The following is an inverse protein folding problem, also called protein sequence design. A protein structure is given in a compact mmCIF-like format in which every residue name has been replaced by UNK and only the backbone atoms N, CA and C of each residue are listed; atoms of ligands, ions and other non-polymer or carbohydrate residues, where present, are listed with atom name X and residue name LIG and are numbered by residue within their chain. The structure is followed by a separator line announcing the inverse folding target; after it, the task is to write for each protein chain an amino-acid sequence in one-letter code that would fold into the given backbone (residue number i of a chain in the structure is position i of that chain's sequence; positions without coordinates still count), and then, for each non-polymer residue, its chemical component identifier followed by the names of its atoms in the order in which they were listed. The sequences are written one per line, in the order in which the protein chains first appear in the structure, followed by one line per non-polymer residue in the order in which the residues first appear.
data_IF_405226468019
#
_entry.id   IF_405226468019
#
_cell.length_a   1.000
_cell.length_b   1.000
_cell.length_c   1.000
_cell.angle_alpha   90.00
_cell.angle_beta   90.00
_cell.angle_gamma   90.00
#
_symmetry.space_group_name_H-M   'P 1'
#
loop_
_entity.id
_entity.type
_entity.pdbx_description
1 polymer ?
#
# COMPACT_ATOMS: atom_id res chain seq x y z
N UNK A 1 6.95 4.47 -4.82
CA UNK A 1 5.28 4.50 -4.69
C UNK A 1 4.51 5.73 -4.90
N UNK A 2 4.99 6.49 -4.30
CA UNK A 2 4.47 8.36 -4.29
C UNK A 2 4.56 8.86 -5.86
N UNK A 3 5.87 8.72 -6.19
CA UNK A 3 6.53 9.20 -7.49
C UNK A 3 5.42 8.49 -8.59
N UNK A 4 5.40 6.84 -8.69
CA UNK A 4 4.57 6.06 -9.49
C UNK A 4 3.03 6.37 -9.25
N UNK A 5 2.33 6.74 -7.99
CA UNK A 5 0.66 7.05 -8.01
C UNK A 5 1.13 8.62 -8.69
N UNK A 6 1.70 9.51 -7.98
CA UNK A 6 1.67 10.85 -8.60
C UNK A 6 1.87 11.19 -10.31
N UNK A 7 2.60 10.19 -10.58
CA UNK A 7 2.63 10.35 -12.15
C UNK A 7 1.49 9.58 -13.17
N UNK A 8 0.56 8.37 -12.62
CA UNK A 8 -0.24 7.80 -12.48
C UNK A 8 -1.77 8.41 -12.70
N UNK A 9 -1.87 9.18 -12.03
CA UNK A 9 -3.04 10.19 -11.81
C UNK A 9 -3.58 10.60 -12.71
N UNK A 10 -2.10 11.79 -13.47
CA UNK A 10 -2.69 12.85 -14.62
C UNK A 10 -2.48 11.89 -15.51
N UNK A 11 -1.66 11.14 -15.84
CA UNK A 11 -1.56 10.02 -17.21
C UNK A 11 -2.99 9.40 -17.36
N UNK A 12 -3.29 8.68 -15.94
CA UNK A 12 -5.22 8.88 -16.47
C UNK A 12 -6.20 9.75 -17.01
N UNK A 13 -5.86 10.61 -16.48
CA UNK A 13 -6.79 11.97 -16.88
C UNK A 13 -6.37 12.09 -18.10
N UNK A 14 -5.52 11.90 -18.96
CA UNK A 14 -5.74 12.05 -20.57
C UNK A 14 -6.96 11.26 -20.89
N UNK A 15 -7.55 11.57 -22.38
CA UNK A 15 -9.05 11.11 -22.61
C UNK A 15 -8.68 10.13 -23.11
N UNK A 16 -7.97 9.29 -24.14
CA UNK A 16 -8.06 7.93 -24.31
C UNK A 16 -7.42 7.12 -23.23
N UNK A 17 -6.78 7.43 -22.34
CA UNK A 17 -6.23 6.36 -21.12
C UNK A 17 -7.19 6.48 -20.25
N UNK A 18 -7.88 7.46 -20.23
CA UNK A 18 -9.59 7.34 -18.97
C UNK A 18 -10.43 6.56 -19.64
N UNK A 19 -10.32 6.45 -20.71
CA UNK A 19 -11.22 5.69 -21.64
C UNK A 19 -11.06 4.23 -21.95
N UNK A 20 -10.02 3.88 -21.30
CA UNK A 20 -9.57 2.68 -21.14
C UNK A 20 -9.34 1.90 -19.62
N UNK A 21 -9.21 3.02 -18.95
CA UNK A 21 -8.87 2.93 -17.42
C UNK A 21 -10.40 2.84 -16.54
N UNK A 22 -11.03 3.45 -16.95
CA UNK A 22 -12.45 4.31 -16.03
C UNK A 22 -12.91 2.96 -15.41
N UNK A 23 -13.39 3.30 -14.34
CA UNK A 23 -13.70 1.82 -13.89
C UNK A 23 -13.24 0.51 -13.63
N UNK A 24 -12.45 0.63 -14.14
CA UNK A 24 -11.57 -0.96 -14.34
C UNK A 24 -10.71 -1.25 -12.54
N UNK A 25 -10.24 -2.19 -12.78
CA UNK A 25 -9.28 -2.59 -11.69
C UNK A 25 -7.86 -1.92 -11.73
N UNK A 26 -7.26 -1.17 -13.31
CA UNK A 26 -6.33 -0.13 -12.87
C UNK A 26 -6.52 0.90 -12.10
N UNK A 27 -7.99 1.55 -11.85
CA UNK A 27 -7.78 2.41 -11.20
C UNK A 27 -7.87 2.34 -9.71
N UNK A 28 -8.30 0.88 -9.48
CA UNK A 28 -8.52 0.38 -8.11
C UNK A 28 -6.34 -0.15 -7.94
N UNK A 29 -5.64 -0.75 -8.90
CA UNK A 29 -4.21 -0.66 -8.36
C UNK A 29 -3.38 1.16 -8.38
N UNK A 30 -4.00 2.02 -8.82
CA UNK A 30 -3.95 3.22 -8.59
C UNK A 30 -4.15 3.81 -7.19
N UNK A 31 -4.82 3.75 -6.56
CA UNK A 31 -5.36 4.55 -5.65
C UNK A 31 -5.06 2.94 -4.32
N UNK A 32 -4.26 1.91 -4.50
CA UNK A 32 -3.73 1.28 -3.69
C UNK A 32 -2.95 1.64 -3.59
N UNK A 33 -1.37 1.70 -4.93
CA UNK A 33 -0.58 2.63 -4.66
C UNK A 33 -0.21 3.61 -4.20
N UNK A 34 -1.24 4.58 -4.47
CA UNK A 34 -1.27 5.26 -3.37
C UNK A 34 -1.39 5.51 -1.73
N UNK A 35 -2.58 4.70 -1.40
CA UNK A 35 -3.14 4.54 -0.04
C UNK A 35 -2.19 3.39 0.86
N UNK A 36 -1.57 2.83 0.35
CA UNK A 36 -1.23 1.39 0.74
C UNK A 36 0.29 1.32 0.52
N UNK A 37 0.78 1.69 -0.73
CA UNK A 37 2.34 1.71 -1.41
C UNK A 37 2.95 3.30 -0.56
N UNK A 38 2.28 4.66 -0.78
CA UNK A 38 2.94 5.54 -1.09
C UNK A 38 2.78 5.89 1.51
N UNK A 39 1.34 5.82 1.31
CA UNK A 39 0.65 7.12 2.89
C UNK A 39 1.39 5.71 3.51
N UNK A 40 0.46 4.56 3.46
CA UNK A 40 0.73 3.60 4.23
C UNK A 40 2.10 3.15 4.95
N UNK A 41 3.06 3.13 3.85
CA UNK A 41 4.94 3.00 4.34
C UNK A 41 5.29 3.90 4.99
N UNK A 42 5.27 5.17 4.50
CA UNK A 42 5.50 6.31 5.05
C UNK A 42 5.09 6.59 6.91
N UNK A 43 3.38 6.05 6.81
CA UNK A 43 2.61 6.35 8.20
C UNK A 43 3.69 5.27 9.37
N UNK A 44 3.88 3.72 8.51
CA UNK A 44 3.91 2.94 9.46
C UNK A 44 6.14 3.15 9.49
N UNK A 45 6.94 3.79 8.83
CA UNK A 45 7.87 4.14 9.20
C UNK A 45 7.84 5.13 9.95
N UNK A 46 7.38 6.55 10.47
CA UNK A 46 6.70 7.43 11.42
C UNK A 46 6.73 6.96 12.58
N UNK A 47 5.45 5.49 12.52
CA UNK A 47 5.28 5.36 13.51
C UNK A 47 6.92 4.32 14.74
N UNK A 48 7.18 3.94 13.59
CA UNK A 48 8.86 3.20 14.02
C UNK A 48 9.53 4.22 14.90
N UNK A 49 9.72 5.11 13.87
CA UNK A 49 10.60 6.38 14.53
C UNK A 49 9.51 7.10 15.73
N UNK A 50 8.69 7.34 15.73
CA UNK A 50 8.02 8.19 16.83
C UNK A 50 7.57 7.14 18.05
N UNK A 51 6.99 6.08 18.20
CA UNK A 51 6.81 4.88 19.03
C UNK A 51 7.60 4.61 20.42
N UNK A 52 9.04 4.93 19.97
CA UNK A 52 9.61 4.23 20.80
C UNK A 52 10.00 5.70 21.46
N UNK A 53 9.91 6.94 21.27
CA UNK A 53 10.59 8.32 21.69
C UNK A 53 9.20 8.92 22.42
N UNK A 54 7.84 8.27 22.04
CA UNK A 54 6.40 8.84 22.68
C UNK A 54 6.49 8.03 24.21
N UNK A 55 6.87 6.72 24.00
CA UNK A 55 6.86 5.51 25.24
C UNK A 55 8.12 5.76 26.18
N UNK A 56 9.37 6.97 26.12
CA UNK A 56 10.58 7.09 26.81
C UNK A 56 11.64 5.58 26.01
N UNK A 57 11.53 5.23 24.80
CA UNK A 57 12.30 3.99 24.54
C UNK A 57 13.18 4.43 24.06
N UNK A 58 14.70 3.84 23.52
CA UNK A 58 15.63 4.20 22.99
C UNK A 58 15.34 3.43 21.43
N UNK A 59 14.32 2.30 21.28
CA UNK A 59 14.68 1.40 20.26
C UNK A 59 13.06 0.69 20.57
N UNK A 60 12.63 0.20 19.30
CA UNK A 60 11.71 -1.23 18.89
C UNK A 60 11.91 -2.06 19.57
N UNK A 61 11.15 -2.94 20.43
CA UNK A 61 11.24 -4.15 20.66
C UNK A 61 11.97 -4.78 19.83
N UNK A 62 12.22 -4.81 18.71
CA UNK A 62 12.29 -5.98 17.57
C UNK A 62 12.63 -5.73 16.29
N UNK A 63 14.01 -5.26 16.28
CA UNK A 63 14.49 -4.81 14.24
C UNK A 63 14.04 -5.69 13.53
N UNK A 64 14.13 -6.91 13.84
CA UNK A 64 14.05 -7.97 12.68
C UNK A 64 12.51 -7.81 12.25
N UNK A 65 11.10 -7.71 13.31
CA UNK A 65 10.07 -7.40 12.91
C UNK A 65 9.89 -6.46 12.27
N UNK A 66 10.28 -5.11 12.37
CA UNK A 66 10.56 -4.41 11.10
C UNK A 66 10.98 -4.55 10.17
N UNK A 67 12.41 -5.38 9.64
CA UNK A 67 12.22 -5.70 8.75
C UNK A 67 11.07 -6.68 7.53
N UNK A 68 11.19 -7.77 8.66
CA UNK A 68 9.95 -8.49 8.27
C UNK A 68 8.53 -8.30 7.70
N UNK A 69 8.18 -7.11 8.69
CA UNK A 69 7.03 -6.10 8.40
C UNK A 69 7.17 -5.71 6.91
N UNK A 70 8.09 -5.03 7.03
CA UNK A 70 8.84 -4.41 5.48
C UNK A 70 8.61 -4.92 4.49
N UNK A 71 9.26 -5.99 4.30
CA UNK A 71 9.08 -7.05 3.20
C UNK A 71 7.51 -7.73 2.71
N UNK A 72 7.31 -8.10 3.80
CA UNK A 72 6.01 -8.68 3.30
C UNK A 72 5.02 -7.51 2.90
N UNK A 73 4.79 -6.33 3.70
CA UNK A 73 4.17 -4.73 2.94
C UNK A 73 4.57 -4.87 1.67
N UNK A 74 5.43 -4.75 1.12
CA UNK A 74 6.39 -4.25 0.09
C UNK A 74 6.01 -5.46 -1.22
N UNK A 75 6.47 -6.49 -0.68
CA UNK A 75 5.85 -7.88 -1.63
C UNK A 75 4.61 -8.05 -1.53
N UNK A 76 4.11 -7.51 -0.84
CA UNK A 76 2.68 -7.80 -0.87
C UNK A 76 1.75 -7.00 -1.21
N UNK A 77 2.02 -5.17 -1.28
CA UNK A 77 1.78 -4.14 -2.06
C UNK A 77 1.57 -4.14 -3.87
N UNK A 78 3.40 -4.62 -4.29
CA UNK A 78 3.56 -5.09 -5.70
C UNK A 78 2.77 -5.85 -6.29
N UNK A 79 2.18 -7.14 -5.48
CA UNK A 79 1.58 -8.30 -6.00
C UNK A 79 0.17 -7.78 -6.70
N UNK A 80 -0.39 -6.98 -5.21
CA UNK A 80 -1.54 -6.40 -5.34
C UNK A 80 -1.85 -5.50 -6.64
N UNK A 81 -1.08 -3.96 -6.33
CA UNK A 81 -0.43 -3.68 -7.76
C UNK A 81 -0.55 -3.95 -9.09
N UNK A 82 0.16 -4.96 -9.21
CA UNK A 82 0.46 -5.46 -10.32
C UNK A 82 -0.56 -6.05 -11.18
N UNK A 83 -1.22 -6.99 -9.96
CA UNK A 83 -2.41 -7.74 -10.44
C UNK A 83 -3.49 -6.72 -11.00
N UNK A 84 -3.43 -5.82 -10.55
CA UNK A 84 -5.02 -4.65 -10.63
C UNK A 84 -4.77 -4.33 -12.06
N UNK A 85 -3.30 -3.97 -12.22
CA UNK A 85 -3.06 -2.92 -13.42
C UNK A 85 -3.48 -4.11 -14.88
N UNK A 86 -2.82 -5.08 -14.51
CA UNK A 86 -2.65 -6.29 -15.75
C UNK A 86 -4.28 -6.53 -16.06
N UNK A 87 -4.83 -6.90 -14.75
CA UNK A 87 -6.34 -7.03 -14.86
C UNK A 87 -7.40 -5.44 -15.46
N UNK A 88 -6.77 -4.81 -14.76
CA UNK A 88 -7.69 -3.47 -15.37
C UNK A 88 -7.34 -3.45 -16.89
N UNK A 89 -6.46 -3.00 -17.68
CA UNK A 89 -5.93 -3.21 -19.30
C UNK A 89 -6.44 -4.19 -19.65
N UNK A 90 -6.73 -5.16 -19.17
CA UNK A 90 -7.26 -6.22 -19.74
C UNK A 90 -9.26 -6.05 -19.97
N UNK A 91 -9.58 -5.28 -19.00
CA UNK A 91 -10.80 -5.26 -18.80
C UNK A 91 -11.35 -4.50 -19.54
N UNK A 92 -10.35 -3.19 -19.65
CA UNK A 92 -10.74 -1.84 -20.37
C UNK A 92 -10.84 -2.14 -21.82
N UNK A 93 -9.88 -3.07 -22.32
CA UNK A 93 -9.60 -3.39 -23.69
C UNK A 93 -10.82 -4.57 -24.07
N UNK A 94 -11.29 -5.24 -23.30
CA UNK A 94 -12.68 -6.50 -23.18
C UNK A 94 -13.74 -5.68 -23.53
N UNK A 95 -13.98 -4.56 -22.46
CA UNK A 95 -15.26 -3.73 -22.76
C UNK A 95 -15.52 -2.84 -23.88
N UNK A 96 -14.59 -2.95 -24.54
CA UNK A 96 -14.12 -1.66 -25.58
C UNK A 96 -13.92 -2.48 -26.62
N UNK A 97 -14.01 -3.73 -26.49
CA UNK A 97 -14.33 -4.86 -28.13
C UNK A 97 -15.20 -4.47 -28.73
N UNK A 98 -15.84 -4.11 -29.78
CA UNK A 98 -17.07 -4.49 -30.26
C UNK A 98 -16.83 -5.12 -32.50
N UNK A 99 -18.26 -5.82 -32.75
CA UNK A 99 -17.73 -6.76 -33.59
C UNK A 99 -17.98 -5.70 -34.65
N UNK A 100 -18.02 -5.88 -35.62
CA UNK A 100 -18.39 -5.72 -37.48
C UNK A 100 -19.68 -4.74 -37.31
N UNK A 101 -20.76 -5.51 -36.58
CA UNK A 101 -22.65 -5.16 -36.45
C UNK A 101 -22.52 -3.95 -35.14
N UNK A 102 -21.90 -3.59 -34.79
CA UNK A 102 -21.68 -2.86 -33.05
C UNK A 102 -22.49 -3.32 -31.80
N UNK A 103 -22.02 -5.12 -31.55
CA UNK A 103 -22.48 -5.89 -30.97
C UNK A 103 -21.23 -5.91 -30.21
N UNK A 104 -20.85 -6.24 -28.62
CA UNK A 104 -20.14 -6.55 -27.82
C UNK A 104 -19.25 -7.74 -28.49
N UNK A 105 -17.91 -7.73 -28.54
CA UNK A 105 -17.16 -8.97 -28.23
C UNK A 105 -17.20 -10.19 -27.46
N UNK A 106 -17.03 -9.34 -26.01
CA UNK A 106 -17.11 -10.24 -24.98
C UNK A 106 -18.25 -9.72 -23.70
N UNK A 107 -18.74 -11.11 -23.22
CA UNK A 107 -19.99 -10.74 -22.89
C UNK A 107 -19.52 -10.45 -21.41
N UNK A 108 -19.73 -9.83 -20.32
CA UNK A 108 -19.74 -9.81 -18.73
C UNK A 108 -18.93 -10.45 -17.97
N UNK A 109 -19.71 -11.50 -18.21
CA UNK A 109 -19.47 -12.64 -17.72
C UNK A 109 -17.67 -13.34 -18.01
N UNK A 110 -17.78 -13.12 -19.35
CA UNK A 110 -16.21 -13.41 -19.92
C UNK A 110 -15.42 -12.72 -19.43
N UNK A 111 -15.41 -11.59 -19.52
CA UNK A 111 -14.52 -10.77 -18.61
C UNK A 111 -14.61 -10.61 -17.06
N UNK A 112 -15.52 -10.95 -16.54
CA UNK A 112 -15.46 -11.85 -14.77
C UNK A 112 -14.41 -12.84 -14.74
N UNK A 113 -14.55 -13.50 -15.56
CA UNK A 113 -14.16 -14.82 -15.36
C UNK A 113 -12.30 -14.77 -15.82
N UNK A 114 -12.21 -13.96 -16.85
CA UNK A 114 -10.65 -13.57 -17.25
C UNK A 114 -9.75 -13.00 -16.26
N UNK A 115 -10.59 -12.01 -15.07
CA UNK A 115 -10.15 -11.07 -13.83
C UNK A 115 -9.65 -12.27 -13.16
N UNK A 116 -10.06 -13.50 -12.59
CA UNK A 116 -9.96 -14.52 -11.53
C UNK A 116 -8.58 -14.86 -11.19
N UNK A 117 -7.29 -15.13 -12.59
CA UNK A 117 -6.17 -15.06 -11.79
C UNK A 117 -5.53 -14.04 -11.20
N UNK A 118 -6.12 -12.94 -11.54
CA UNK A 118 -5.82 -11.99 -10.48
C UNK A 118 -6.20 -11.61 -9.43
N UNK A 119 -7.26 -11.74 -9.69
CA UNK A 119 -8.27 -11.73 -8.34
C UNK A 119 -7.56 -13.07 -6.82
N UNK A 120 -7.28 -13.52 -7.53
CA UNK A 120 -5.78 -14.83 -6.67
C UNK A 120 -4.55 -14.02 -6.57
N UNK A 121 -3.97 -13.59 -7.36
CA UNK A 121 -2.93 -13.33 -6.73
C UNK A 121 -2.80 -11.50 -6.37
N UNK A 122 -4.00 -10.90 -6.70
CA UNK A 122 -4.22 -9.69 -5.22
C UNK A 122 -5.07 -10.16 -3.70
N UNK A 123 -5.38 -11.42 -4.05
CA UNK A 123 -5.77 -12.08 -2.16
C UNK A 123 -4.73 -11.72 -1.66
N UNK A 124 -3.63 -12.87 -2.48
CA UNK A 124 -2.14 -13.33 -2.04
C UNK A 124 -1.45 -12.10 -1.57
N UNK A 125 -1.65 -11.43 -2.66
CA UNK A 125 -0.95 -9.73 -2.00
C UNK A 125 -1.42 -9.18 -0.79
N UNK A 126 -2.61 -9.05 -0.65
CA UNK A 126 -3.38 -8.38 0.82
C UNK A 126 -3.40 -9.17 1.78
N UNK A 127 -2.92 -10.41 1.80
CA UNK A 127 -2.72 -11.44 3.18
C UNK A 127 -1.06 -11.31 3.96
N UNK A 128 -0.64 -10.83 2.03
CA UNK A 128 0.86 -10.42 2.77
C UNK A 128 0.98 -9.61 3.75
N UNK A 129 0.38 -8.19 2.64
CA UNK A 129 0.53 -7.03 3.57
C UNK A 129 -0.44 -6.76 5.27
N UNK A 130 -1.36 -7.77 4.98
CA UNK A 130 -2.37 -7.87 6.37
C UNK A 130 -1.14 -8.51 7.56
N UNK A 131 -0.81 -9.35 7.27
CA UNK A 131 0.71 -10.18 7.69
C UNK A 131 1.33 -8.99 8.33
N UNK A 132 2.08 -8.47 7.15
CA UNK A 132 3.09 -7.64 8.15
C UNK A 132 2.40 -6.44 8.90
N UNK A 133 1.11 -6.40 8.64
CA UNK A 133 0.54 -5.08 9.76
C UNK A 133 0.50 -5.68 11.22
N UNK A 134 -0.07 -7.13 10.81
CA UNK A 134 0.07 -7.87 12.23
C UNK A 134 1.16 -7.47 13.30
N UNK A 135 2.07 -8.12 12.33
CA UNK A 135 3.33 -8.19 13.17
C UNK A 135 3.86 -6.63 13.74
N UNK A 136 3.62 -5.56 12.89
CA UNK A 136 3.81 -4.28 12.94
C UNK A 136 2.78 -3.90 14.79
N UNK A 137 1.55 -4.20 14.36
CA UNK A 137 1.09 -3.76 15.38
C UNK A 137 1.51 -4.68 16.50
N UNK A 138 1.90 -5.44 16.87
CA UNK A 138 2.33 -6.64 18.04
C UNK A 138 4.12 -6.03 18.43
N UNK A 139 4.69 -5.49 17.22
CA UNK A 139 5.60 -4.97 17.55
C UNK A 139 5.91 -3.50 18.49
N UNK A 140 4.93 -2.34 17.80
CA UNK A 140 4.62 -1.13 18.59
C UNK A 140 3.97 -1.33 20.10
N UNK A 141 2.90 -2.88 19.94
CA UNK A 141 2.52 -3.09 21.43
C UNK A 141 3.26 -3.42 22.35
N UNK A 142 4.48 -4.29 22.25
CA UNK A 142 5.61 -4.96 23.11
C UNK A 142 6.25 -3.88 23.43
N UNK A 143 6.63 -2.71 22.55
CA UNK A 143 7.46 -1.48 22.33
C UNK A 143 7.12 -0.74 23.86
N UNK A 144 5.59 -0.47 23.64
CA UNK A 144 4.90 0.73 24.68
C UNK A 144 5.18 0.06 26.04
N UNK A 145 4.65 -1.31 25.98
CA UNK A 145 4.54 -2.11 27.11
C UNK A 145 5.56 -3.06 27.63
N UNK A 146 6.54 -2.80 26.92
CA UNK A 146 8.14 -3.19 27.83
C UNK A 146 8.86 -2.13 27.68
N UNK A 147 9.68 -2.84 28.89
CA UNK A 147 11.12 -1.88 28.95
C UNK A 147 10.77 -0.71 30.30
N UNK A 148 11.94 -0.62 31.04
CA UNK A 148 12.19 0.67 31.39
C UNK A 148 12.08 2.24 30.67
N UNK A 149 11.63 3.14 31.09
CA UNK A 149 11.50 4.75 30.21
C UNK A 149 13.00 4.94 30.28
N UNK A 150 13.63 5.31 29.56
CA UNK A 150 15.02 6.51 29.77
C UNK A 150 14.26 7.49 30.94
N UNK A 151 15.18 7.96 31.53
CA UNK A 151 15.23 9.53 32.19
C UNK A 151 15.65 10.18 31.59
N UNK A 152 15.08 11.05 30.83
CA UNK A 152 15.47 11.87 29.94
C UNK A 152 15.85 13.40 31.53
N UNK A 153 17.20 13.49 31.95
CA UNK A 153 17.43 14.52 32.25
C UNK A 153 17.09 15.72 31.54
N UNK A 154 16.28 16.53 31.82
CA UNK A 154 16.23 17.90 30.97
C UNK A 154 17.66 18.75 31.17
N UNK A 155 18.26 19.09 31.20
CA UNK A 155 19.42 20.33 31.21
C UNK A 155 18.70 21.14 32.21
N UNK A 156 18.62 21.88 33.27
CA UNK A 156 18.20 23.04 33.90
C UNK A 156 18.49 23.87 33.27
N UNK A 157 17.63 25.05 32.77
CA UNK A 157 17.67 25.88 32.00
C UNK A 157 18.41 27.09 32.80
N UNK A 158 19.52 27.47 32.28
CA UNK A 158 20.38 28.49 33.25
C UNK A 158 20.13 29.51 33.23
N UNK A 159 19.30 30.11 34.10
CA UNK A 159 18.92 31.46 34.35
C UNK A 159 19.66 32.80 33.82
N UNK A 160 21.14 32.58 33.46
CA UNK A 160 21.73 33.63 33.31
C UNK A 160 21.59 33.86 31.77
N UNK A 161 20.64 33.77 30.99
CA UNK A 161 19.90 33.68 29.72
C UNK A 161 18.30 34.38 29.20
N UNK A 162 17.74 34.04 30.46
CA UNK A 162 16.08 34.25 30.13
C UNK A 162 16.53 36.44 30.30
#
# INVERSE_FOLDING_TARGET
FYGMSTFEGPMMAIKTVNALSHYTDWTVGHVHSGALGWVGLISMGSLYYLVPRVFGKTEMHSKSAIELHFWLATIGIVLYIAAMWISGVMQGLMWRAVNADGTLTYTFVESVKASYPFYVIRTVGGLLYLTGMVIMAWNVFKTAASGRAVKVTVPAVNPAHA
#
